data_IF_679350298035
#
_entry.id   IF_679350298035
#
_cell.length_a   1.000
_cell.length_b   1.000
_cell.length_c   1.000
_cell.angle_alpha   90.00
_cell.angle_beta   90.00
_cell.angle_gamma   90.00
#
_symmetry.space_group_name_H-M   'P 1'
#
loop_
_entity.id
_entity.type
_entity.pdbx_description
1 polymer ?
#
# COMPACT_ATOMS: atom_id res chain seq x y z
N UNK A 1 19.47 23.96 11.46
CA UNK A 1 18.91 23.16 12.10
C UNK A 1 16.84 23.12 11.48
N UNK A 2 16.43 22.21 10.39
CA UNK A 2 15.27 21.79 10.07
C UNK A 2 14.69 20.98 10.44
N UNK A 3 13.98 22.17 12.11
CA UNK A 3 13.02 21.58 13.19
C UNK A 3 10.93 21.51 12.24
N UNK A 4 11.20 20.32 11.77
CA UNK A 4 10.17 20.54 10.99
C UNK A 4 9.48 20.13 11.97
N UNK A 5 7.91 21.17 11.85
CA UNK A 5 7.09 21.05 13.33
C UNK A 5 5.70 20.49 12.57
N UNK A 6 5.93 19.42 12.07
CA UNK A 6 4.63 18.24 11.69
C UNK A 6 5.32 17.08 12.21
N UNK A 7 4.03 16.39 12.66
CA UNK A 7 3.69 15.26 13.80
C UNK A 7 4.61 14.56 12.72
N UNK A 8 5.26 13.13 12.97
CA UNK A 8 5.79 12.20 11.95
C UNK A 8 4.35 11.61 11.35
N UNK A 9 4.21 12.28 10.18
CA UNK A 9 2.98 12.15 9.41
C UNK A 9 3.15 10.36 9.34
N UNK A 10 1.44 9.42 9.79
CA UNK A 10 1.77 8.10 9.70
C UNK A 10 1.43 8.08 8.21
N UNK A 11 2.26 7.12 7.47
CA UNK A 11 2.78 6.45 6.49
C UNK A 11 1.36 6.79 5.81
N UNK A 12 0.41 5.96 5.89
CA UNK A 12 -0.56 5.98 5.49
C UNK A 12 -1.54 7.30 4.76
N UNK A 13 -1.04 8.48 5.78
CA UNK A 13 -1.05 9.85 5.57
C UNK A 13 -1.16 10.72 4.20
N UNK A 14 0.21 10.13 3.62
CA UNK A 14 0.97 10.39 2.45
C UNK A 14 0.40 10.38 1.22
N UNK A 15 0.60 11.44 0.66
CA UNK A 15 -0.19 11.97 -1.12
C UNK A 15 0.96 12.07 -2.09
N UNK A 16 0.64 11.87 -3.17
CA UNK A 16 1.75 11.72 -4.37
C UNK A 16 2.58 10.73 -4.43
N UNK A 17 2.07 9.29 -3.48
CA UNK A 17 3.41 8.44 -3.29
C UNK A 17 3.19 7.42 -4.27
N UNK A 18 4.22 6.89 -4.80
CA UNK A 18 4.37 5.50 -5.65
C UNK A 18 4.60 4.29 -4.23
N UNK A 19 3.97 3.42 -3.90
CA UNK A 19 3.69 2.18 -3.06
C UNK A 19 3.57 1.33 -3.66
N UNK A 20 4.21 0.25 -2.72
CA UNK A 20 4.53 -1.14 -3.26
C UNK A 20 3.54 -2.11 -2.06
N UNK A 21 2.81 -2.73 -2.47
CA UNK A 21 2.32 -3.98 -1.46
C UNK A 21 2.87 -5.49 -1.77
N UNK A 22 3.07 -6.30 -1.35
CA UNK A 22 3.78 -7.20 -1.12
C UNK A 22 3.14 -8.73 -0.92
N UNK A 23 2.85 -9.48 -1.74
CA UNK A 23 2.32 -10.63 -1.11
C UNK A 23 2.78 -11.57 -0.27
N UNK A 24 2.86 -12.08 0.96
CA UNK A 24 3.36 -12.79 2.18
C UNK A 24 2.63 -14.18 2.34
N UNK A 25 1.91 -14.40 1.13
CA UNK A 25 0.73 -15.75 1.67
C UNK A 25 1.48 -16.96 0.50
N UNK A 26 1.29 -17.77 1.24
CA UNK A 26 2.37 -18.76 0.64
C UNK A 26 2.90 -18.96 -0.61
N UNK A 27 3.13 -19.81 -1.70
CA UNK A 27 4.25 -19.17 -2.27
C UNK A 27 4.15 -18.17 -3.60
N UNK A 28 3.36 -17.01 -3.25
CA UNK A 28 3.83 -15.55 -3.44
C UNK A 28 4.90 -14.77 -2.76
N UNK A 29 4.95 -15.17 -1.99
CA UNK A 29 6.43 -14.85 -1.00
C UNK A 29 7.69 -15.39 -1.74
N UNK A 30 7.78 -16.73 -2.17
CA UNK A 30 8.54 -17.08 -2.63
C UNK A 30 8.63 -16.20 -4.21
N UNK A 31 7.82 -16.31 -4.97
CA UNK A 31 7.87 -15.68 -6.18
C UNK A 31 7.87 -14.48 -6.13
N UNK A 32 7.82 -13.32 -5.34
CA UNK A 32 7.83 -12.17 -5.11
C UNK A 32 6.88 -11.36 -5.66
N UNK A 33 5.64 -11.97 -5.78
CA UNK A 33 4.40 -11.66 -6.29
C UNK A 33 4.18 -10.05 -5.29
N UNK A 34 4.24 -8.55 -6.24
CA UNK A 34 4.33 -7.34 -5.63
C UNK A 34 3.05 -6.67 -6.42
N UNK A 35 2.31 -5.72 -5.86
CA UNK A 35 1.82 -4.68 -6.94
C UNK A 35 2.41 -3.00 -6.67
N UNK A 36 2.48 -2.82 -7.22
CA UNK A 36 3.04 -1.96 -7.01
C UNK A 36 2.16 -0.27 -7.96
N UNK A 37 1.92 1.04 -7.35
CA UNK A 37 0.92 1.69 -7.61
C UNK A 37 1.16 3.16 -7.05
N UNK A 38 0.86 4.03 -7.96
CA UNK A 38 1.04 5.53 -8.18
C UNK A 38 -0.35 5.88 -7.09
N UNK A 39 -0.24 6.90 -6.06
CA UNK A 39 -1.44 7.70 -5.57
C UNK A 39 -1.04 9.24 -5.36
N UNK A 40 -2.01 10.20 -6.32
CA UNK A 40 -2.29 11.25 -6.12
C UNK A 40 -2.92 11.51 -4.82
N UNK A 41 -3.72 10.96 -4.45
CA UNK A 41 -4.66 10.68 -3.59
C UNK A 41 -3.92 10.45 -2.04
N UNK A 42 -4.55 10.36 -0.59
CA UNK A 42 -3.78 9.98 0.37
C UNK A 42 -4.01 8.47 0.49
N UNK A 43 -2.91 7.58 1.02
CA UNK A 43 -2.68 6.19 0.77
C UNK A 43 -3.48 5.49 1.37
N UNK A 44 -4.18 5.94 2.70
CA UNK A 44 -5.12 5.26 3.25
C UNK A 44 -6.32 5.30 2.57
N UNK A 45 -6.47 6.46 1.75
CA UNK A 45 -7.68 6.12 0.60
C UNK A 45 -7.87 5.23 -0.47
N UNK A 46 -6.23 5.09 -0.93
CA UNK A 46 -6.59 4.27 -1.80
C UNK A 46 -6.43 2.55 -1.61
N UNK A 47 -5.48 2.50 0.30
CA UNK A 47 -5.93 1.34 0.71
C UNK A 47 -7.20 1.17 0.86
N UNK A 48 -8.59 1.59 1.26
CA UNK A 48 -9.80 1.79 1.25
C UNK A 48 -10.17 1.46 -0.06
N UNK A 49 -10.16 1.94 -1.05
CA UNK A 49 -10.40 1.71 -2.89
C UNK A 49 -10.03 0.52 -2.91
N UNK A 50 -8.75 -0.43 -2.78
CA UNK A 50 -7.84 -1.65 -3.30
C UNK A 50 -9.14 -2.94 -2.19
N UNK A 51 -9.47 -2.32 -0.99
CA UNK A 51 -10.47 -3.33 -0.18
C UNK A 51 -11.72 -3.60 -0.41
N UNK A 52 -12.50 -2.56 -1.73
CA UNK A 52 -14.23 -2.26 -1.72
C UNK A 52 -13.87 -3.51 -3.35
N UNK A 53 -12.94 -3.01 -4.36
CA UNK A 53 -12.76 -3.59 -5.45
C UNK A 53 -11.06 -3.57 -6.32
N UNK A 54 -10.34 -3.57 -5.51
CA UNK A 54 -8.90 -3.68 -5.82
C UNK A 54 -8.35 -4.44 -6.60
N UNK A 55 -7.69 -4.44 -7.84
CA UNK A 55 -6.65 -5.40 -8.03
C UNK A 55 -6.31 -6.52 -6.84
N UNK A 56 -5.49 -5.94 -5.69
CA UNK A 56 -5.08 -6.08 -4.58
C UNK A 56 -6.06 -7.35 -3.63
N UNK A 57 -7.45 -6.99 -3.60
CA UNK A 57 -8.68 -7.59 -2.66
C UNK A 57 -8.24 -8.82 -3.95
N UNK A 58 -8.53 -9.03 -5.22
CA UNK A 58 -8.98 -9.77 -6.50
C UNK A 58 -8.21 -10.82 -6.34
N UNK A 59 -6.79 -10.81 -6.31
CA UNK A 59 -5.43 -11.01 -6.18
C UNK A 59 -5.73 -12.61 -4.78
N UNK A 60 -5.93 -11.75 -3.71
CA UNK A 60 -6.26 -12.66 -2.48
C UNK A 60 -7.15 -13.39 -2.17
N UNK A 61 -8.51 -13.04 -3.18
CA UNK A 61 -9.43 -14.07 -3.31
C UNK A 61 -9.06 -14.87 -4.52
N UNK A 62 -8.72 -14.51 -5.30
CA UNK A 62 -8.58 -15.69 -6.34
C UNK A 62 -7.18 -16.65 -6.05
N UNK A 63 -6.18 -15.97 -5.78
CA UNK A 63 -5.29 -16.69 -5.80
C UNK A 63 -5.05 -17.80 -4.79
N UNK A 64 -5.36 -17.05 -3.27
CA UNK A 64 -5.73 -17.63 -1.86
C UNK A 64 -6.90 -18.03 -1.28
N UNK A 65 -7.89 -17.44 -1.96
CA UNK A 65 -9.08 -17.76 -1.54
C UNK A 65 -9.58 -17.05 0.09
N UNK A 66 -8.82 -15.95 0.32
CA UNK A 66 -8.97 -14.91 1.36
C UNK A 66 -9.11 -13.92 1.12
N UNK A 67 -10.25 -13.44 2.39
CA UNK A 67 -10.75 -12.27 2.42
C UNK A 67 -9.88 -11.25 3.02
N UNK A 68 -9.23 -10.25 2.01
CA UNK A 68 -8.20 -9.38 2.57
C UNK A 68 -9.12 -8.31 3.57
N UNK A 69 -8.48 -8.56 4.56
CA UNK A 69 -8.92 -7.09 5.77
C UNK A 69 -7.90 -5.84 5.60
N UNK A 70 -8.43 -5.04 6.19
CA UNK A 70 -7.65 -3.60 6.11
C UNK A 70 -5.82 -3.57 6.62
N UNK A 71 -5.67 -4.36 7.59
CA UNK A 71 -4.62 -4.41 8.49
C UNK A 71 -3.55 -5.14 7.88
N UNK A 72 -3.67 -6.09 6.49
CA UNK A 72 -3.18 -6.77 6.08
C UNK A 72 -2.03 -5.92 4.85
N UNK A 73 -3.16 -4.99 4.10
CA UNK A 73 -2.56 -4.08 3.41
C UNK A 73 -1.76 -3.19 3.95
N UNK A 74 -2.22 -2.44 5.05
CA UNK A 74 -1.32 -1.67 5.63
C UNK A 74 0.51 -2.12 6.32
N UNK A 75 0.59 -3.40 6.78
CA UNK A 75 1.45 -3.95 6.97
C UNK A 75 2.45 -4.13 6.09
N UNK A 76 1.58 -4.73 4.65
CA UNK A 76 2.54 -5.13 3.42
C UNK A 76 2.56 -3.95 2.62
N UNK A 77 2.37 -2.46 2.63
CA UNK A 77 2.55 -1.97 1.62
C UNK A 77 3.93 -0.97 2.06
N UNK A 78 4.61 -0.76 1.41
CA UNK A 78 5.61 0.18 1.71
C UNK A 78 5.49 1.82 0.73
N UNK A 79 5.93 2.67 0.77
CA UNK A 79 6.18 3.56 0.03
C UNK A 79 7.88 3.47 -0.82
N UNK A 80 7.88 3.21 -1.63
CA UNK A 80 8.82 3.47 -2.53
C UNK A 80 9.49 5.08 -3.17
N UNK A 81 8.80 5.73 -3.49
CA UNK A 81 9.00 7.23 -3.83
C UNK A 81 7.98 8.02 -3.56
N UNK A 82 8.17 9.41 -2.88
CA UNK A 82 7.66 10.61 -2.81
C UNK A 82 7.85 11.60 -4.09
N UNK A 83 6.72 12.30 -5.00
CA UNK A 83 6.97 13.32 -5.37
C UNK A 83 7.13 14.30 -4.17
N UNK A 84 8.55 14.71 -3.78
CA UNK A 84 8.54 15.87 -4.16
C UNK A 84 8.77 17.03 -4.58
N UNK A 85 7.32 17.91 -4.69
CA UNK A 85 7.21 18.78 -5.19
C UNK A 85 8.08 20.23 -5.29
N UNK A 86 9.16 20.09 -5.84
CA UNK A 86 10.81 20.85 -6.06
C UNK A 86 10.11 22.97 -6.47
#
# INVERSE_FOLDING_TARGET
MKNSCLPPTHSLQEVNVVYQHSCTVGDCSHLNSRYIGFTATGLSKRITAHLQDGAIRRHYMNEHGLILKRHHLESNTTILAKEDSI
#
